data_IF_755187956755
#
_entry.id   IF_755187956755
#
_cell.length_a   1.000
_cell.length_b   1.000
_cell.length_c   1.000
_cell.angle_alpha   90.00
_cell.angle_beta   90.00
_cell.angle_gamma   90.00
#
_symmetry.space_group_name_H-M   'P 1'
#
loop_
_entity.id
_entity.type
_entity.pdbx_description
1 polymer ?
#
# COMPACT_ATOMS: atom_id res chain seq x y z
N UNK A 1 -37.92 19.44 -6.99
CA UNK A 1 -37.09 18.43 -6.58
C UNK A 1 -36.46 18.78 -5.29
N UNK A 2 -36.39 18.47 -4.31
CA UNK A 2 -35.52 19.19 -3.63
C UNK A 2 -34.59 17.93 -2.28
N UNK A 3 -33.56 18.28 -2.98
CA UNK A 3 -32.54 16.81 -2.38
C UNK A 3 -32.16 18.05 -0.85
N UNK A 4 -33.36 17.22 -0.04
CA UNK A 4 -33.07 17.05 1.52
C UNK A 4 -31.49 16.33 2.08
N UNK A 5 -30.33 16.75 2.19
CA UNK A 5 -28.80 16.27 2.32
C UNK A 5 -29.24 15.34 3.21
N UNK A 6 -29.06 14.08 2.90
CA UNK A 6 -29.19 12.99 3.83
C UNK A 6 -27.44 12.63 4.11
N UNK A 7 -26.99 13.48 5.29
CA UNK A 7 -25.16 13.84 5.53
C UNK A 7 -25.00 12.65 6.44
N UNK A 8 -26.12 12.09 7.13
CA UNK A 8 -25.95 10.76 8.29
C UNK A 8 -25.70 9.43 7.45
N UNK A 9 -26.44 9.70 6.57
CA UNK A 9 -26.46 8.09 5.51
C UNK A 9 -24.83 8.33 4.42
N UNK A 10 -24.50 9.11 4.34
CA UNK A 10 -23.09 9.33 3.72
C UNK A 10 -22.28 9.36 4.65
N UNK A 11 -22.31 9.65 5.83
CA UNK A 11 -21.27 9.46 6.88
C UNK A 11 -21.70 8.09 7.21
N UNK A 12 -22.46 7.38 7.92
CA UNK A 12 -22.56 6.35 7.78
C UNK A 12 -21.83 4.94 6.50
N UNK A 13 -21.85 5.81 5.52
CA UNK A 13 -21.72 5.05 4.19
C UNK A 13 -19.88 4.90 4.23
N UNK A 14 -19.43 6.53 4.48
CA UNK A 14 -17.86 6.35 4.64
C UNK A 14 -17.31 5.74 5.78
N UNK A 15 -18.08 5.58 6.97
CA UNK A 15 -17.56 4.89 8.31
C UNK A 15 -17.46 3.44 7.80
N UNK A 16 -18.27 2.96 7.33
CA UNK A 16 -18.66 1.28 6.78
C UNK A 16 -17.85 1.18 5.81
N UNK A 17 -16.85 1.94 4.73
CA UNK A 17 -16.26 1.69 3.86
C UNK A 17 -15.04 1.92 4.55
N UNK A 18 -14.75 2.90 5.30
CA UNK A 18 -13.60 2.90 6.32
C UNK A 18 -12.91 1.90 7.20
N UNK A 19 -13.98 0.89 7.72
CA UNK A 19 -14.18 -0.05 8.41
C UNK A 19 -14.12 -1.33 7.51
N UNK A 20 -14.29 -1.72 6.79
CA UNK A 20 -14.43 -3.18 5.77
C UNK A 20 -13.02 -2.93 5.07
N UNK A 21 -12.49 -1.48 4.87
CA UNK A 21 -11.08 -1.71 4.06
C UNK A 21 -10.11 -2.17 5.11
N UNK A 22 -9.95 -1.26 6.35
CA UNK A 22 -9.19 -1.63 7.50
C UNK A 22 -9.37 -3.35 7.91
N UNK A 23 -10.84 -3.93 8.10
CA UNK A 23 -11.09 -5.23 8.31
C UNK A 23 -10.49 -5.62 7.35
N UNK A 24 -10.46 -5.75 6.19
CA UNK A 24 -9.66 -6.61 4.84
C UNK A 24 -8.45 -6.52 4.72
N UNK A 25 -7.55 -5.38 5.41
CA UNK A 25 -6.17 -5.67 5.24
C UNK A 25 -5.25 -6.64 5.03
N UNK A 26 -5.35 -7.71 6.21
CA UNK A 26 -4.90 -8.85 6.25
C UNK A 26 -5.44 -9.82 5.69
N UNK A 27 -6.41 -9.52 5.00
CA UNK A 27 -7.00 -10.70 4.35
C UNK A 27 -6.44 -11.37 3.09
N UNK A 28 -6.48 -13.11 3.81
CA UNK A 28 -5.82 -13.65 2.42
C UNK A 28 -5.84 -13.46 1.14
N UNK A 29 -6.37 -12.78 0.10
CA UNK A 29 -6.84 -12.33 -1.15
C UNK A 29 -6.26 -11.47 -1.45
N UNK A 30 -5.35 -10.96 -0.59
CA UNK A 30 -4.73 -9.13 -1.00
C UNK A 30 -3.29 -9.06 -1.15
N UNK A 31 -3.18 -9.73 -1.76
CA UNK A 31 -2.82 -8.96 -2.56
C UNK A 31 -3.47 -9.18 -4.35
N UNK A 32 -4.36 -7.79 -4.71
CA UNK A 32 -5.88 -7.90 -5.93
C UNK A 32 -4.70 -7.73 -7.46
N UNK A 33 -3.99 -7.18 -7.32
CA UNK A 33 -3.10 -6.71 -8.65
C UNK A 33 -1.92 -7.64 -8.79
N UNK A 34 -1.48 -8.23 -10.09
CA UNK A 34 -0.41 -9.04 -10.03
C UNK A 34 0.94 -8.02 -9.54
N UNK A 35 1.28 -7.17 -9.73
CA UNK A 35 2.20 -6.18 -9.53
C UNK A 35 1.91 -5.70 -8.04
N UNK A 36 1.51 -6.02 -6.80
CA UNK A 36 1.52 -5.60 -5.50
C UNK A 36 2.23 -6.30 -4.82
N UNK A 37 2.76 -7.33 -5.40
CA UNK A 37 3.84 -8.40 -4.70
C UNK A 37 5.08 -7.71 -5.37
N UNK A 38 5.16 -7.17 -6.29
CA UNK A 38 6.53 -6.65 -7.13
C UNK A 38 6.91 -5.43 -6.79
N UNK A 39 5.65 -4.87 -6.07
CA UNK A 39 6.12 -3.48 -5.76
C UNK A 39 6.46 -3.51 -3.98
N UNK A 40 5.80 -4.54 -3.41
CA UNK A 40 5.91 -5.09 -1.90
C UNK A 40 7.78 -5.51 -1.90
N UNK A 41 7.99 -6.46 -3.16
CA UNK A 41 9.68 -6.78 -3.38
C UNK A 41 10.20 -5.91 -3.73
N UNK A 42 9.88 -4.43 -4.48
CA UNK A 42 11.28 -3.73 -4.24
C UNK A 42 11.12 -2.41 -3.61
N UNK A 43 9.83 -2.53 -2.61
CA UNK A 43 10.07 -1.72 -1.63
C UNK A 43 10.60 -2.06 -0.22
N UNK A 44 10.86 -3.60 -0.28
CA UNK A 44 11.77 -4.22 1.26
C UNK A 44 13.09 -4.83 0.37
N UNK A 45 13.54 -4.90 -0.84
CA UNK A 45 14.92 -5.12 -1.18
C UNK A 45 15.69 -3.76 -1.05
N UNK A 46 14.72 -2.50 -1.31
CA UNK A 46 15.48 -0.85 -1.79
C UNK A 46 15.42 -0.80 0.14
N UNK A 47 14.43 -0.67 0.85
CA UNK A 47 15.04 -0.83 2.55
C UNK A 47 16.07 -1.59 2.93
N UNK A 48 16.21 -3.18 2.62
CA UNK A 48 17.53 -3.60 3.15
C UNK A 48 18.78 -3.23 3.06
N UNK A 49 18.73 -2.66 1.42
CA UNK A 49 19.91 -1.93 1.15
C UNK A 49 20.19 -0.90 1.68
N UNK A 50 19.17 -0.23 2.61
CA UNK A 50 19.43 0.86 3.91
C UNK A 50 19.84 2.62 2.82
N UNK A 51 19.43 2.15 1.34
CA UNK A 51 19.50 3.42 0.62
C UNK A 51 18.32 3.68 -0.01
N UNK A 52 18.20 4.86 -0.73
CA UNK A 52 16.80 5.21 -1.13
C UNK A 52 16.24 5.47 -2.76
N UNK A 53 17.86 4.78 -3.57
CA UNK A 53 18.39 4.83 -4.63
C UNK A 53 19.85 4.20 -5.01
N UNK A 54 19.79 3.01 -6.14
CA UNK A 54 18.85 2.80 -6.71
C UNK A 54 17.45 2.00 -6.25
N UNK A 55 16.85 2.08 -6.78
CA UNK A 55 15.44 0.84 -6.66
C UNK A 55 16.25 -0.46 -6.68
N UNK A 56 16.35 -1.54 -5.81
CA UNK A 56 16.59 -2.80 -5.96
C UNK A 56 15.66 -4.13 -6.21
N UNK A 57 15.48 -5.07 -6.97
CA UNK A 57 14.95 -5.80 -7.53
C UNK A 57 16.02 -7.02 -7.59
N UNK A 58 15.29 -8.15 -7.60
CA UNK A 58 16.02 -9.31 -8.10
C UNK A 58 15.02 -9.24 -9.43
N UNK A 59 13.83 -9.32 -10.03
CA UNK A 59 13.02 -9.59 -10.63
C UNK A 59 13.71 -8.37 -12.12
N UNK A 60 14.08 -9.48 -12.94
CA UNK A 60 14.74 -8.88 -14.06
C UNK A 60 13.49 -7.78 -15.38
N UNK A 61 14.14 -6.37 -15.57
CA UNK A 61 13.91 -5.52 -15.96
C UNK A 61 12.33 -4.57 -15.00
N UNK A 62 12.44 -5.07 -13.78
CA UNK A 62 11.20 -4.38 -13.22
C UNK A 62 11.64 -3.40 -11.68
N UNK A 63 13.17 -2.88 -12.00
CA UNK A 63 13.71 -2.07 -10.97
C UNK A 63 12.75 -0.78 -11.39
N UNK A 64 12.68 -0.16 -12.58
CA UNK A 64 12.42 1.53 -12.81
C UNK A 64 11.45 1.63 -13.35
N UNK A 65 10.23 1.11 -13.42
CA UNK A 65 8.48 0.81 -14.44
C UNK A 65 7.93 1.70 -13.80
N UNK A 66 8.32 2.37 -12.43
CA UNK A 66 7.31 3.08 -11.80
C UNK A 66 8.20 4.41 -10.47
N UNK A 67 7.57 5.56 -10.94
CA UNK A 67 8.80 6.82 -9.68
C UNK A 67 9.11 6.26 -8.54
N UNK A 68 9.57 6.06 -7.64
CA UNK A 68 10.38 6.28 -6.45
C UNK A 68 9.51 6.24 -5.55
N UNK A 69 9.12 7.65 -5.24
CA UNK A 69 7.50 7.64 -4.65
C UNK A 69 6.93 6.70 -3.76
N UNK A 70 6.65 6.08 -4.82
CA UNK A 70 5.92 4.64 -4.27
C UNK A 70 6.01 3.82 -3.19
N UNK A 71 7.34 3.22 -3.64
CA UNK A 71 8.02 2.37 -2.61
C UNK A 71 8.82 3.03 -1.61
N UNK A 72 9.13 4.21 -1.42
CA UNK A 72 9.79 5.39 -0.29
C UNK A 72 8.48 5.30 0.65
N UNK A 73 7.12 5.34 0.34
CA UNK A 73 5.99 5.10 1.24
C UNK A 73 6.03 4.37 2.16
N UNK A 74 6.12 3.02 1.48
CA UNK A 74 6.49 1.77 2.13
C UNK A 74 7.64 1.36 2.88
N UNK A 75 8.65 1.64 2.53
CA UNK A 75 10.10 2.00 3.44
C UNK A 75 9.42 2.67 4.56
N UNK A 76 9.25 3.89 4.54
CA UNK A 76 9.52 5.13 5.92
C UNK A 76 7.85 4.47 6.68
N UNK A 77 7.06 3.67 6.02
CA UNK A 77 5.66 2.97 6.58
C UNK A 77 5.77 1.72 7.54
N UNK A 78 6.86 0.84 6.88
CA UNK A 78 7.06 -0.23 7.84
C UNK A 78 8.26 -0.02 8.23
N UNK A 79 8.99 0.77 8.74
CA UNK A 79 10.32 1.54 10.02
C UNK A 79 11.49 1.00 9.13
N UNK A 80 11.69 1.15 7.61
CA UNK A 80 12.80 0.41 7.16
C UNK A 80 12.76 -0.93 6.83
N UNK A 81 11.50 -1.54 6.92
CA UNK A 81 11.21 -2.66 6.43
C UNK A 81 11.46 -3.82 7.93
N UNK A 82 11.73 -3.16 9.08
CA UNK A 82 11.83 -3.53 10.91
C UNK A 82 10.38 -4.14 10.97
N UNK A 83 9.37 -3.44 10.27
CA UNK A 83 7.56 -4.00 10.45
C UNK A 83 6.92 -4.59 8.98
N UNK A 84 7.19 -5.53 8.67
CA UNK A 84 6.79 -6.40 7.31
C UNK A 84 5.64 -7.06 7.41
N UNK A 85 4.42 -5.81 7.65
CA UNK A 85 3.08 -6.82 7.39
C UNK A 85 2.35 -5.84 6.74
N UNK A 86 0.86 -5.58 6.65
CA UNK A 86 0.13 -5.21 5.66
C UNK A 86 -0.89 -3.78 6.33
N UNK A 87 -0.48 -4.07 7.57
CA UNK A 87 -0.91 -2.64 8.26
C UNK A 87 0.08 -1.44 8.31
N UNK A 88 1.51 -2.04 7.94
CA UNK A 88 2.60 -0.87 7.56
C UNK A 88 2.84 -0.72 6.40
N UNK A 89 2.25 -1.88 4.85
CA UNK A 89 3.06 -1.86 3.62
C UNK A 89 2.20 -0.84 2.76
#
# INVERSE_FOLDING_TARGET
>A
MHLKGRPLQYLAAVALAVFVYFYALDGLHIPRNGDENVYAHITHLTALSGDWLPLQSNLDHMRNTKPPLLFWQGIVSTGWATEWDRWHL
#
